data_IF_724187152073
#
_entry.id   IF_724187152073
#
_cell.length_a   1.000
_cell.length_b   1.000
_cell.length_c   1.000
_cell.angle_alpha   90.00
_cell.angle_beta   90.00
_cell.angle_gamma   90.00
#
_symmetry.space_group_name_H-M   'P 1'
#
loop_
_entity.id
_entity.type
_entity.pdbx_description
1 polymer ?
#
# COMPACT_ATOMS: atom_id res chain seq x y z
N UNK A 1 11.83 20.06 -4.92
CA UNK A 1 11.54 19.39 -4.41
C UNK A 1 9.52 19.26 -4.46
N UNK A 2 8.49 18.77 -4.87
CA UNK A 2 7.36 18.61 -4.70
C UNK A 2 6.51 18.19 -3.48
N UNK A 3 5.67 19.02 -3.02
CA UNK A 3 5.59 19.03 -2.04
C UNK A 3 3.30 18.87 -2.23
N UNK A 4 2.98 17.95 -1.62
CA UNK A 4 1.74 17.36 -1.53
C UNK A 4 1.07 17.69 -0.23
N UNK A 5 -0.20 18.70 -0.54
CA UNK A 5 -1.25 18.79 0.54
C UNK A 5 -2.68 18.32 0.58
N UNK A 6 -3.15 17.82 1.15
CA UNK A 6 -4.78 17.28 1.16
C UNK A 6 -5.57 18.24 1.50
N UNK A 7 -6.49 18.88 0.20
CA UNK A 7 -7.24 19.72 0.78
C UNK A 7 -9.00 19.54 0.45
N UNK A 8 -9.32 19.87 1.53
CA UNK A 8 -11.02 20.09 1.59
C UNK A 8 -11.44 21.36 1.41
N UNK A 9 -12.03 22.28 0.90
CA UNK A 9 -12.43 23.77 0.40
C UNK A 9 -12.00 24.51 1.13
N UNK A 10 -10.39 24.88 0.47
CA UNK A 10 -9.43 25.72 0.56
C UNK A 10 -8.54 25.45 1.65
N UNK A 11 -8.93 24.68 3.04
CA UNK A 11 -8.07 23.98 3.69
C UNK A 11 -7.40 22.79 3.52
N UNK A 12 -6.58 22.25 4.99
CA UNK A 12 -5.95 21.10 4.72
C UNK A 12 -7.15 20.54 4.83
N UNK A 13 -7.75 18.98 4.47
CA UNK A 13 -8.27 17.95 4.27
C UNK A 13 -8.13 17.46 5.76
N UNK A 14 -9.39 17.33 6.92
CA UNK A 14 -8.86 16.44 8.40
C UNK A 14 -8.42 14.83 8.25
N UNK A 15 -8.63 14.28 6.73
CA UNK A 15 -7.73 13.15 6.81
C UNK A 15 -7.41 12.70 5.51
N UNK A 16 -6.37 12.78 5.62
CA UNK A 16 -5.45 11.88 4.01
C UNK A 16 -6.40 11.22 3.06
N UNK A 17 -7.26 10.11 3.67
CA UNK A 17 -8.04 8.59 3.63
C UNK A 17 -9.24 9.46 2.60
N UNK A 18 -9.94 10.65 2.86
CA UNK A 18 -10.96 11.07 2.56
C UNK A 18 -10.72 12.48 1.74
N UNK A 19 -9.69 12.95 1.44
CA UNK A 19 -9.29 14.14 0.39
C UNK A 19 -9.66 13.70 -0.41
N UNK A 20 -10.78 14.39 -1.58
CA UNK A 20 -10.44 14.45 -2.97
C UNK A 20 -10.53 15.57 -3.63
N UNK A 21 -9.03 16.23 -3.19
CA UNK A 21 -7.60 16.80 -3.66
C UNK A 21 -6.79 17.15 -2.97
N UNK A 22 -5.58 17.28 -3.93
CA UNK A 22 -4.16 17.83 -3.39
C UNK A 22 -4.18 18.43 -4.19
N UNK A 23 -3.53 19.88 -3.12
CA UNK A 23 -2.42 20.78 -3.71
C UNK A 23 -0.67 20.19 -4.07
N UNK A 24 -0.21 20.24 -5.38
CA UNK A 24 0.95 20.09 -5.31
C UNK A 24 1.72 21.00 -5.58
N UNK A 25 2.91 21.30 -4.85
CA UNK A 25 3.75 22.94 -4.86
C UNK A 25 5.08 22.48 -4.99
N UNK A 26 5.74 22.94 -6.59
CA UNK A 26 6.98 22.43 -7.02
C UNK A 26 7.65 23.82 -5.87
N UNK A 27 8.67 23.04 -5.31
CA UNK A 27 9.45 24.38 -4.34
C UNK A 27 10.85 24.36 -5.11
N UNK A 28 11.70 25.30 -5.29
CA UNK A 28 12.86 25.56 -6.05
C UNK A 28 13.46 26.70 -5.07
N UNK A 29 14.72 26.07 -4.66
CA UNK A 29 15.42 27.08 -3.88
C UNK A 29 14.55 27.87 -2.91
N UNK A 30 14.17 27.16 -1.73
CA UNK A 30 13.04 28.08 -0.89
C UNK A 30 11.96 28.57 -1.08
N UNK A 31 11.37 28.51 -2.63
CA UNK A 31 10.39 29.55 -3.24
C UNK A 31 9.35 28.32 -3.65
N UNK A 32 8.36 28.28 -4.12
CA UNK A 32 7.42 28.27 -4.74
C UNK A 32 7.37 28.90 -5.97
N UNK A 33 7.49 27.98 -7.16
CA UNK A 33 7.57 28.14 -7.97
C UNK A 33 6.12 27.70 -9.34
N UNK A 34 5.15 26.81 -8.45
CA UNK A 34 4.34 26.62 -9.20
C UNK A 34 3.23 25.98 -8.28
N UNK A 35 1.98 25.93 -8.40
CA UNK A 35 1.31 25.31 -7.58
C UNK A 35 0.17 24.60 -8.66
N UNK A 36 -0.48 23.24 -8.38
CA UNK A 36 -1.86 22.83 -8.67
C UNK A 36 -2.90 22.25 -8.09
N UNK A 37 -3.51 22.15 -8.55
CA UNK A 37 -4.85 21.36 -7.64
C UNK A 37 -5.03 19.65 -8.73
N UNK A 38 -5.14 18.91 -8.01
CA UNK A 38 -5.54 17.63 -8.12
C UNK A 38 -6.79 17.26 -7.79
N UNK A 39 -7.62 16.71 -8.52
CA UNK A 39 -8.49 15.69 -8.02
C UNK A 39 -8.38 14.52 -8.13
N UNK A 40 -8.96 13.87 -6.94
CA UNK A 40 -8.39 12.16 -6.39
C UNK A 40 -10.15 11.80 -6.21
N UNK A 41 -11.08 11.53 -7.01
CA UNK A 41 -12.29 11.32 -7.10
C UNK A 41 -12.20 9.59 -6.27
N UNK A 42 -11.37 8.68 -6.05
CA UNK A 42 -11.30 7.31 -5.81
C UNK A 42 -11.78 7.34 -4.57
N UNK A 43 -12.60 6.19 -3.86
CA UNK A 43 -13.10 6.03 -2.66
C UNK A 43 -11.59 5.69 -1.45
N UNK A 44 -10.82 4.63 -2.76
CA UNK A 44 -9.64 4.04 -2.22
C UNK A 44 -8.73 5.08 -1.62
N UNK A 45 -7.76 4.74 -0.49
CA UNK A 45 -6.87 5.58 0.26
C UNK A 45 -5.30 5.45 -0.46
N UNK A 46 -5.24 3.75 -1.29
CA UNK A 46 -4.21 3.46 -1.93
C UNK A 46 -3.88 4.44 -3.00
N UNK A 47 -5.30 4.54 -3.91
CA UNK A 47 -5.22 5.00 -4.83
C UNK A 47 -4.26 6.67 -4.76
N UNK A 48 -4.67 7.04 -3.78
CA UNK A 48 -4.09 8.84 -3.81
C UNK A 48 -2.31 8.23 -3.10
N UNK A 49 -2.05 7.14 -2.68
CA UNK A 49 -0.61 7.07 -2.57
C UNK A 49 -0.17 7.14 -3.57
N UNK A 50 -1.02 6.09 -4.49
CA UNK A 50 -0.28 5.78 -6.29
C UNK A 50 -0.51 7.54 -7.23
N UNK A 51 -1.58 8.15 -6.82
CA UNK A 51 -1.27 9.90 -7.13
C UNK A 51 -0.36 10.33 -6.61
N UNK A 52 0.30 10.47 -5.64
CA UNK A 52 1.31 11.34 -5.13
C UNK A 52 2.64 10.60 -5.49
N UNK A 53 2.85 9.55 -5.90
CA UNK A 53 4.03 8.50 -6.90
C UNK A 53 3.70 9.40 -8.34
N UNK A 54 2.91 8.94 -8.84
CA UNK A 54 3.28 9.15 -9.80
C UNK A 54 3.41 10.81 -10.02
N UNK A 55 3.40 11.82 -9.08
CA UNK A 55 3.22 13.08 -9.17
C UNK A 55 4.66 13.30 -8.38
N UNK A 56 5.74 12.39 -8.58
CA UNK A 56 6.91 12.39 -7.81
C UNK A 56 6.84 13.28 -6.33
N UNK A 57 6.21 13.34 -5.89
CA UNK A 57 5.97 13.44 -4.49
C UNK A 57 6.93 13.80 -3.46
N UNK A 58 7.84 14.33 -2.88
CA UNK A 58 8.81 14.28 -1.90
C UNK A 58 8.53 14.43 -0.33
N UNK A 59 7.33 15.32 -0.13
CA UNK A 59 6.65 15.55 1.26
C UNK A 59 4.94 15.39 0.94
N UNK A 60 4.75 14.91 1.85
CA UNK A 60 3.16 15.30 2.24
C UNK A 60 3.25 15.99 3.33
N UNK A 61 2.23 16.58 3.28
CA UNK A 61 1.73 17.66 4.55
C UNK A 61 0.15 17.50 5.11
N UNK A 62 0.14 16.69 5.88
CA UNK A 62 -1.53 16.75 6.23
C UNK A 62 -2.04 16.59 7.62
N UNK A 63 -3.37 16.82 7.81
CA UNK A 63 -4.08 16.98 9.51
C UNK A 63 -3.46 15.53 9.62
N UNK A 64 -4.64 14.89 9.97
CA UNK A 64 -4.89 13.25 10.18
C UNK A 64 -4.39 12.27 8.79
N UNK A 65 -3.60 11.34 9.26
CA UNK A 65 -3.18 10.09 8.31
C UNK A 65 -3.00 8.94 9.51
N UNK A 66 -3.85 7.69 8.87
CA UNK A 66 -3.97 6.38 9.18
C UNK A 66 -2.65 5.83 8.90
N UNK A 67 -1.63 5.11 10.28
CA UNK A 67 -0.43 4.45 10.47
C UNK A 67 -0.16 4.02 9.07
N UNK A 68 -1.12 3.14 8.64
CA UNK A 68 -1.00 2.42 7.15
C UNK A 68 -0.70 3.48 6.15
N UNK A 69 -1.53 4.21 5.87
CA UNK A 69 -0.96 4.74 4.82
C UNK A 69 0.53 5.70 4.83
N UNK A 70 0.52 5.79 6.12
CA UNK A 70 2.06 7.09 6.61
C UNK A 70 2.86 6.11 6.21
N UNK A 71 2.67 5.12 7.20
CA UNK A 71 4.26 3.72 6.94
C UNK A 71 4.18 3.93 5.42
N UNK A 72 3.23 3.33 4.77
CA UNK A 72 3.66 2.94 2.81
C UNK A 72 4.14 4.21 2.32
N UNK A 73 3.80 5.48 2.38
CA UNK A 73 4.18 6.79 2.22
C UNK A 73 5.87 6.86 2.20
N UNK A 74 6.01 6.26 3.81
CA UNK A 74 7.64 6.51 4.06
C UNK A 74 8.00 5.27 3.39
N UNK A 75 7.64 4.08 3.19
CA UNK A 75 8.35 2.89 2.68
C UNK A 75 9.01 3.58 0.99
N UNK A 76 7.93 4.56 0.69
CA UNK A 76 7.95 4.52 -1.07
C UNK A 76 9.25 6.13 -0.98
N UNK A 77 9.51 5.85 -0.16
CA UNK A 77 10.60 7.77 0.44
C UNK A 77 10.06 9.01 0.48
N UNK A 78 8.76 9.06 0.42
CA UNK A 78 8.47 10.48 0.85
C UNK A 78 7.61 10.37 2.37
N UNK A 79 8.61 12.04 2.96
CA UNK A 79 8.40 12.34 3.92
C UNK A 79 7.41 12.72 4.13
N UNK A 80 6.32 12.80 5.32
CA UNK A 80 5.50 12.55 5.59
C UNK A 80 5.00 13.94 6.74
N UNK A 81 4.45 15.19 7.05
CA UNK A 81 4.10 16.19 8.18
C UNK A 81 3.13 15.62 8.52
N UNK A 82 2.33 15.28 9.57
CA UNK A 82 1.00 15.02 10.09
C UNK A 82 0.29 16.03 10.94
N UNK A 83 -0.58 15.84 11.64
CA UNK A 83 -0.62 17.14 12.52
C UNK A 83 -0.93 18.56 11.81
N UNK A 84 -0.59 18.93 10.70
CA UNK A 84 -0.84 20.24 10.77
C UNK A 84 -2.61 20.81 10.14
N UNK A 85 -2.81 21.53 10.91
CA UNK A 85 -4.36 22.08 10.70
C UNK A 85 -4.17 23.75 10.45
N UNK A 86 -3.88 23.75 9.51
CA UNK A 86 -3.52 25.46 9.28
C UNK A 86 -4.65 25.66 7.73
N UNK A 87 -4.48 26.98 7.31
CA UNK A 87 -4.91 27.46 5.58
C UNK A 87 -3.56 26.79 5.39
N UNK A 88 -3.69 26.44 3.78
CA UNK A 88 -2.57 26.19 2.82
C UNK A 88 -1.15 27.52 2.85
N UNK A 89 -2.00 28.65 2.60
CA UNK A 89 -1.38 29.91 2.57
C UNK A 89 0.12 29.23 3.65
N UNK A 90 -0.60 29.72 5.16
CA UNK A 90 0.19 29.18 6.21
C UNK A 90 0.97 28.16 6.76
N UNK A 91 0.15 26.98 5.99
CA UNK A 91 1.36 25.53 5.89
C UNK A 91 2.72 25.61 5.12
N UNK A 92 2.21 26.26 3.92
CA UNK A 92 3.59 26.60 3.13
C UNK A 92 4.55 27.28 3.46
N UNK A 93 3.94 28.46 4.07
CA UNK A 93 4.72 30.11 4.73
C UNK A 93 5.57 29.63 6.00
N UNK A 94 5.09 28.45 6.84
CA UNK A 94 5.61 27.89 8.02
C UNK A 94 6.94 26.68 7.43
N UNK A 95 6.22 26.06 6.32
CA UNK A 95 7.11 24.92 6.03
C UNK A 95 8.62 25.53 5.22
N UNK A 96 8.09 26.26 4.36
CA UNK A 96 9.63 27.05 3.99
C UNK A 96 10.53 27.72 4.90
N UNK A 97 9.42 28.36 5.85
CA UNK A 97 10.22 29.43 6.87
C UNK A 97 11.17 27.75 7.87
N UNK A 98 10.75 26.47 8.11
CA UNK A 98 11.16 25.22 8.45
C UNK A 98 10.53 25.45 10.04
N UNK A 99 9.70 25.87 10.55
CA UNK A 99 8.72 26.26 11.42
C UNK A 99 8.02 24.88 11.83
N UNK A 100 7.68 24.00 10.26
CA UNK A 100 7.22 22.76 10.66
C UNK A 100 8.20 21.62 10.09
N UNK A 101 8.26 20.65 10.71
CA UNK A 101 9.45 19.91 10.93
C UNK A 101 8.93 17.99 10.42
N UNK A 102 8.97 17.72 9.96
CA UNK A 102 8.84 16.28 10.13
C UNK A 102 9.15 15.95 11.43
N UNK A 103 8.68 14.88 12.02
CA UNK A 103 8.70 14.58 13.03
C UNK A 103 9.99 13.62 13.32
N UNK A 104 11.14 13.48 14.09
CA UNK A 104 12.23 12.81 14.40
C UNK A 104 11.97 11.29 14.44
N UNK A 105 12.15 10.35 13.75
CA UNK A 105 12.03 8.94 13.73
C UNK A 105 11.33 8.57 15.27
N UNK A 106 10.32 9.26 15.90
CA UNK A 106 9.40 8.76 17.21
C UNK A 106 8.65 7.35 15.73
N UNK A 107 9.40 6.00 16.57
CA UNK A 107 8.14 4.69 16.24
C UNK A 107 6.96 5.22 17.02
N UNK A 108 6.52 5.48 16.76
CA UNK A 108 4.98 5.91 17.32
C UNK A 108 4.49 4.49 17.49
N UNK A 109 4.40 4.04 18.75
CA UNK A 109 3.62 3.12 19.80
C UNK A 109 2.38 3.71 19.66
N UNK A 110 1.59 3.58 18.52
CA UNK A 110 0.22 3.84 18.33
C UNK A 110 -0.01 2.65 19.28
N UNK A 111 -0.86 2.57 20.26
CA UNK A 111 -1.90 1.31 20.80
C UNK A 111 -3.64 2.07 19.78
N UNK A 112 -3.37 2.77 18.90
CA UNK A 112 -4.91 2.49 17.79
C UNK A 112 -4.23 1.63 17.16
N UNK A 113 -6.14 0.78 16.99
CA UNK A 113 -6.37 -0.08 15.84
C UNK A 113 -7.01 0.78 14.90
N UNK A 114 -5.96 1.51 14.51
CA UNK A 114 -5.69 2.03 12.84
C UNK A 114 -6.82 0.62 12.33
N UNK A 115 -8.14 0.17 12.10
CA UNK A 115 -7.98 -0.47 10.73
C UNK A 115 -7.98 -0.25 10.02
N UNK A 116 -7.25 -0.87 8.87
CA UNK A 116 -7.10 -1.34 7.26
C UNK A 116 -8.39 -1.65 6.90
N UNK A 117 -8.75 -1.27 6.22
CA UNK A 117 -10.36 -1.30 5.03
C UNK A 117 -9.42 -2.40 4.17
N UNK A 118 -10.84 -4.11 4.52
CA UNK A 118 -10.44 -4.45 3.70
C UNK A 118 -10.19 -4.65 1.94
N UNK A 119 -10.68 -3.51 1.77
CA UNK A 119 -10.24 -3.04 0.52
C UNK A 119 -9.46 -2.86 -0.43
N UNK A 120 -8.68 -1.79 1.14
CA UNK A 120 -7.40 -1.07 0.87
C UNK A 120 -6.49 -2.54 0.95
N UNK A 121 -6.54 -3.85 1.58
CA UNK A 121 -5.45 -4.76 1.46
C UNK A 121 -5.84 -5.28 0.29
N UNK A 122 -6.88 -5.37 -0.35
CA UNK A 122 -7.78 -6.39 -2.07
C UNK A 122 -6.45 -5.42 -2.94
N UNK A 123 -6.49 -3.88 -2.52
CA UNK A 123 -6.03 -2.84 -3.97
C UNK A 123 -4.37 -3.45 -3.44
N UNK A 124 -4.15 -2.98 -2.29
CA UNK A 124 -2.79 -3.14 -1.84
C UNK A 124 -2.13 -5.04 -3.02
N UNK A 125 -3.10 -5.74 -2.55
CA UNK A 125 -2.56 -6.94 -3.08
C UNK A 125 -2.18 -7.40 -4.54
N UNK A 126 -3.77 -6.86 -4.96
CA UNK A 126 -3.57 -6.62 -6.35
C UNK A 126 -2.26 -6.06 -7.33
N UNK A 127 -2.21 -4.43 -6.79
CA UNK A 127 -1.12 -3.68 -7.19
C UNK A 127 0.21 -4.90 -7.17
N UNK A 128 0.27 -5.44 -5.79
CA UNK A 128 1.44 -6.02 -5.71
C UNK A 128 2.31 -7.32 -6.80
N UNK A 129 0.52 -7.87 -7.56
CA UNK A 129 0.77 -9.19 -7.68
C UNK A 129 1.04 -8.74 -9.48
N UNK A 130 0.16 -7.69 -9.79
CA UNK A 130 0.41 -7.06 -11.38
C UNK A 130 1.65 -6.33 -11.83
N UNK A 131 2.00 -5.42 -10.35
CA UNK A 131 3.64 -5.09 -10.54
C UNK A 131 4.86 -6.15 -10.75
N UNK A 132 4.27 -7.14 -9.91
CA UNK A 132 5.09 -8.73 -10.83
C UNK A 132 4.80 -9.63 -11.63
N UNK A 133 4.03 -9.20 -12.47
CA UNK A 133 4.07 -9.80 -13.70
C UNK A 133 2.61 -10.67 -14.22
N UNK A 134 1.95 -10.95 -12.18
CA UNK A 134 1.21 -11.96 -12.89
C UNK A 134 -0.44 -10.80 -13.28
N UNK A 135 -1.23 -12.09 -13.84
CA UNK A 135 -2.25 -12.00 -14.30
C UNK A 135 -3.40 -12.13 -13.32
N UNK A 136 -3.89 -10.81 -12.32
CA UNK A 136 -4.88 -10.58 -11.38
C UNK A 136 -6.21 -10.77 -11.67
N UNK A 137 -7.21 -11.22 -11.10
CA UNK A 137 -8.33 -11.67 -11.37
C UNK A 137 -9.01 -11.17 -9.69
N UNK A 138 -10.41 -10.81 -9.69
CA UNK A 138 -11.36 -10.89 -8.37
C UNK A 138 -11.88 -12.27 -8.88
N UNK A 139 -11.68 -12.96 -7.59
CA UNK A 139 -12.83 -14.19 -7.45
C UNK A 139 -14.08 -14.18 -8.19
N UNK A 140 -14.09 -15.36 -9.23
CA UNK A 140 -15.86 -15.16 -9.03
C UNK A 140 -16.58 -15.41 -7.91
N UNK A 141 -17.49 -14.55 -7.83
CA UNK A 141 -17.86 -13.87 -6.91
C UNK A 141 -19.03 -15.47 -5.62
N UNK A 142 -19.06 -16.83 -6.74
CA UNK A 142 -19.57 -17.30 -6.13
C UNK A 142 -19.48 -18.43 -5.33
N UNK A 143 -18.21 -18.76 -5.42
CA UNK A 143 -17.55 -19.95 -5.02
C UNK A 143 -16.84 -19.89 -3.70
N UNK A 144 -16.39 -18.69 -2.92
CA UNK A 144 -15.62 -18.69 -1.95
C UNK A 144 -15.70 -17.42 -1.46
N UNK A 145 -16.17 -17.24 -0.29
CA UNK A 145 -16.27 -16.33 0.58
C UNK A 145 -14.79 -15.87 1.53
N UNK A 146 -13.60 -16.87 1.02
CA UNK A 146 -12.39 -16.30 1.65
C UNK A 146 -11.38 -16.12 0.40
N UNK A 147 -11.39 -15.99 -1.17
CA UNK A 147 -10.77 -16.09 -1.86
C UNK A 147 -11.29 -14.62 -2.53
N UNK A 148 -10.09 -13.51 -2.02
CA UNK A 148 -10.57 -12.08 -3.01
C UNK A 148 -10.13 -12.00 -4.27
N UNK A 149 -8.92 -12.61 -4.55
CA UNK A 149 -7.97 -12.41 -5.67
C UNK A 149 -7.47 -13.79 -6.45
N UNK A 150 -7.46 -13.61 -7.68
CA UNK A 150 -6.60 -14.96 -8.06
C UNK A 150 -5.87 -14.43 -9.23
N UNK A 151 -4.40 -14.91 -8.77
CA UNK A 151 -3.31 -14.23 -9.51
C UNK A 151 -2.20 -15.46 -10.50
N UNK A 152 -2.27 -15.23 -11.42
CA UNK A 152 -1.51 -16.27 -12.55
C UNK A 152 -0.60 -15.78 -13.24
N UNK A 153 0.59 -17.03 -13.08
CA UNK A 153 1.57 -16.45 -14.26
C UNK A 153 2.32 -17.69 -14.40
N UNK A 154 2.56 -17.81 -15.35
CA UNK A 154 3.77 -18.79 -16.45
C UNK A 154 4.76 -19.30 -15.61
N UNK A 155 5.54 -20.01 -14.90
CA UNK A 155 6.42 -20.31 -14.81
C UNK A 155 7.94 -20.07 -14.96
N UNK A 156 8.77 -19.66 -15.36
CA UNK A 156 9.38 -19.04 -16.35
C UNK A 156 10.72 -20.65 -16.31
N UNK A 157 10.54 -21.60 -15.25
CA UNK A 157 11.81 -22.73 -15.94
C UNK A 157 10.75 -24.19 -16.55
N UNK A 158 9.57 -24.12 -16.47
CA UNK A 158 8.39 -25.28 -17.44
C UNK A 158 7.73 -24.66 -17.91
N UNK A 159 7.06 -23.29 -18.00
CA UNK A 159 5.98 -22.92 -18.34
C UNK A 159 4.78 -23.22 -18.20
N UNK A 160 4.69 -24.00 -17.38
CA UNK A 160 3.22 -24.35 -16.18
C UNK A 160 2.65 -23.04 -15.63
N UNK A 161 1.48 -23.30 -16.01
CA UNK A 161 0.47 -22.05 -15.56
C UNK A 161 0.76 -22.33 -13.60
N UNK A 162 1.16 -21.39 -12.90
CA UNK A 162 0.88 -20.59 -11.46
C UNK A 162 -0.67 -20.21 -10.99
N UNK A 163 -1.69 -21.04 -10.41
CA UNK A 163 -2.46 -20.14 -10.07
C UNK A 163 -2.37 -19.79 -8.53
N UNK A 164 -2.55 -18.96 -7.99
CA UNK A 164 -2.62 -18.64 -6.30
C UNK A 164 -3.34 -17.53 -6.10
N UNK A 165 -4.12 -18.49 -5.10
CA UNK A 165 -5.65 -17.55 -4.36
C UNK A 165 -4.95 -16.96 -3.46
N UNK A 166 -5.96 -15.70 -2.96
CA UNK A 166 -5.50 -14.32 -2.37
C UNK A 166 -6.14 -14.16 -1.45
N UNK A 167 -6.41 -14.41 0.09
CA UNK A 167 -7.26 -13.94 0.98
C UNK A 167 -6.47 -12.72 1.67
N UNK A 168 -7.50 -11.88 1.50
CA UNK A 168 -7.47 -10.47 2.23
C UNK A 168 -8.12 -10.59 3.75
N UNK A 169 -7.43 -10.25 4.65
CA UNK A 169 -8.08 -10.09 5.93
C UNK A 169 -9.29 -9.45 6.34
N UNK A 170 -10.42 -9.95 6.44
CA UNK A 170 -11.74 -9.23 6.42
C UNK A 170 -11.94 -8.79 8.32
N UNK A 171 -11.49 -9.95 8.94
CA UNK A 171 -12.10 -10.18 10.36
C UNK A 171 -11.10 -10.12 11.42
N UNK A 172 -10.59 -8.71 12.33
CA UNK A 172 -9.51 -9.20 13.09
C UNK A 172 -9.85 -10.15 14.40
N UNK A 173 -10.90 -10.86 14.47
CA UNK A 173 -11.53 -11.90 15.69
C UNK A 173 -11.66 -12.89 15.44
N UNK A 174 -11.17 -13.23 13.99
CA UNK A 174 -11.34 -14.95 13.50
C UNK A 174 -10.68 -15.23 12.53
N UNK A 175 -9.68 -14.37 12.53
CA UNK A 175 -8.58 -15.12 11.89
C UNK A 175 -8.14 -16.40 11.78
N UNK A 176 -7.87 -16.81 12.96
CA UNK A 176 -7.66 -18.56 12.17
C UNK A 176 -8.39 -19.48 12.09
N UNK A 177 -9.66 -18.73 12.37
CA UNK A 177 -10.53 -19.61 11.66
C UNK A 177 -10.95 -19.34 10.32
N UNK A 178 -10.76 -18.11 9.78
CA UNK A 178 -10.76 -17.44 8.17
C UNK A 178 -9.50 -18.19 7.89
N UNK A 179 -8.32 -18.50 8.15
CA UNK A 179 -7.20 -19.19 7.52
C UNK A 179 -7.52 -20.54 7.77
N UNK A 180 -8.03 -21.13 8.74
CA UNK A 180 -8.35 -22.81 8.27
C UNK A 180 -9.59 -22.93 7.08
N UNK A 181 -10.38 -22.12 6.88
CA UNK A 181 -11.29 -22.16 5.83
C UNK A 181 -10.55 -21.99 4.62
N UNK A 182 -9.89 -20.87 4.77
CA UNK A 182 -9.11 -20.81 3.39
C UNK A 182 -8.22 -21.46 2.54
N UNK A 183 -7.71 -22.00 4.01
CA UNK A 183 -6.56 -23.39 3.57
C UNK A 183 -7.76 -24.56 3.03
N UNK A 184 -8.63 -24.72 3.42
CA UNK A 184 -9.31 -26.23 2.91
C UNK A 184 -10.12 -25.94 1.78
N UNK A 185 -10.58 -24.88 1.56
CA UNK A 185 -11.06 -24.52 0.36
C UNK A 185 -10.48 -24.35 -0.98
N UNK A 186 -8.86 -24.02 -0.58
CA UNK A 186 -7.75 -23.89 -2.19
C UNK A 186 -7.21 -25.03 -1.44
N UNK A 187 -6.82 -25.36 -0.83
CA UNK A 187 -5.44 -27.00 -1.14
C UNK A 187 -5.39 -27.70 -2.11
N UNK A 188 -6.64 -27.98 -2.51
CA UNK A 188 -6.88 -28.59 -4.00
C UNK A 188 -6.75 -28.47 -5.74
N UNK A 189 -7.28 -27.05 -5.21
CA UNK A 189 -7.36 -26.39 -6.82
C UNK A 189 -6.46 -25.53 -6.82
N UNK A 190 -5.43 -24.31 -5.77
CA UNK A 190 -4.21 -23.56 -6.09
C UNK A 190 -3.08 -24.21 -6.16
N UNK A 191 -2.33 -23.74 -6.65
CA UNK A 191 -0.78 -24.01 -6.33
C UNK A 191 0.20 -23.43 -5.02
N UNK A 192 -0.41 -22.28 -5.10
CA UNK A 192 0.43 -21.05 -4.12
C UNK A 192 -1.16 -20.38 -3.09
N UNK A 193 -1.13 -20.34 -2.08
CA UNK A 193 -1.68 -19.37 -1.30
C UNK A 193 -1.23 -18.23 -0.38
N UNK A 194 -1.51 -17.32 -0.42
CA UNK A 194 -1.14 -16.42 0.41
C UNK A 194 -2.69 -15.31 0.97
N UNK A 195 -1.96 -15.08 2.29
CA UNK A 195 -3.02 -14.35 3.36
C UNK A 195 -2.29 -12.97 3.36
N UNK A 196 -3.28 -11.90 2.80
CA UNK A 196 -2.32 -10.72 3.21
C UNK A 196 -3.11 -10.04 4.48
N UNK A 197 -2.43 -9.44 5.45
CA UNK A 197 -2.31 -8.82 6.64
C UNK A 197 -1.32 -7.96 7.40
N UNK A 198 -2.09 -6.88 7.80
CA UNK A 198 -0.86 -6.19 8.50
C UNK A 198 0.15 -7.40 9.25
N UNK A 199 1.08 -6.64 9.88
CA UNK A 199 2.01 -7.43 10.39
C UNK A 199 1.45 -8.10 11.97
N UNK A 200 1.42 -9.52 12.05
CA UNK A 200 1.12 -10.03 13.17
C UNK A 200 1.85 -11.22 13.29
N UNK A 201 2.16 -11.52 14.12
CA UNK A 201 3.41 -12.89 14.55
C UNK A 201 2.80 -14.30 14.89
N UNK A 202 1.63 -14.16 15.12
CA UNK A 202 0.74 -14.97 15.74
C UNK A 202 -0.24 -15.42 14.27
N UNK A 203 -0.20 -14.80 13.39
CA UNK A 203 -1.21 -14.86 12.05
C UNK A 203 -0.23 -15.15 11.26
N UNK A 204 1.00 -14.99 11.43
CA UNK A 204 2.57 -15.60 10.05
C UNK A 204 2.94 -16.69 10.69
N UNK A 205 2.03 -17.07 12.17
CA UNK A 205 2.65 -18.55 12.70
C UNK A 205 1.66 -19.36 12.20
N UNK A 206 0.19 -19.17 11.90
CA UNK A 206 -1.18 -20.04 11.89
C UNK A 206 -0.79 -19.72 10.20
N UNK A 207 -0.38 -19.01 9.24
CA UNK A 207 -0.49 -19.08 7.82
C UNK A 207 0.68 -20.26 7.67
N UNK A 208 1.94 -19.84 8.30
CA UNK A 208 3.39 -21.43 7.81
C UNK A 208 2.56 -22.83 8.58
N UNK A 209 1.87 -22.75 9.51
CA UNK A 209 1.36 -24.36 10.03
C UNK A 209 0.39 -24.81 8.86
N UNK A 210 -0.23 -23.82 7.79
CA UNK A 210 -1.02 -24.58 6.61
C UNK A 210 -0.34 -24.53 5.60
N UNK A 211 1.23 -23.87 5.69
CA UNK A 211 1.82 -23.88 4.02
C UNK A 211 0.99 -22.50 3.29
N UNK A 212 0.39 -21.40 3.91
CA UNK A 212 -0.14 -19.88 3.31
C UNK A 212 0.94 -19.46 3.15
N UNK A 213 1.42 -18.41 2.28
CA UNK A 213 2.36 -17.41 2.95
C UNK A 213 1.50 -16.39 2.96
N UNK A 214 2.47 -15.49 4.23
CA UNK A 214 1.88 -14.16 5.23
C UNK A 214 2.55 -13.39 4.14
N UNK A 215 2.06 -12.16 4.11
CA UNK A 215 2.42 -10.78 3.49
C UNK A 215 1.83 -9.89 3.83
N UNK A 216 2.18 -8.86 4.40
CA UNK A 216 2.39 -7.66 5.29
C UNK A 216 2.44 -6.58 4.47
N UNK A 217 1.73 -5.38 3.98
CA UNK A 217 1.44 -3.79 3.58
C UNK A 217 2.73 -3.27 4.32
N UNK A 218 2.75 -3.59 5.87
CA UNK A 218 4.11 -3.09 6.59
C UNK A 218 5.64 -3.37 6.55
N UNK A 219 5.75 -4.71 5.85
CA UNK A 219 6.82 -5.00 5.35
C UNK A 219 7.48 -4.27 4.64
N UNK A 220 8.84 -4.28 4.39
CA UNK A 220 9.98 -3.59 3.35
C UNK A 220 9.67 -4.99 2.64
N UNK A 221 10.13 -4.76 1.39
CA UNK A 221 9.88 -5.71 -0.03
C UNK A 221 11.59 -6.37 0.30
N UNK A 222 12.64 -5.49 0.99
CA UNK A 222 13.52 -6.43 1.33
C UNK A 222 13.44 -7.34 2.67
N UNK A 223 12.69 -7.08 3.36
CA UNK A 223 12.31 -8.05 4.82
C UNK A 223 11.31 -9.52 4.04
N UNK A 224 10.74 -8.83 3.26
CA UNK A 224 9.54 -10.19 2.10
C UNK A 224 10.62 -10.99 1.70
N UNK A 225 11.75 -10.64 1.32
CA UNK A 225 12.53 -11.73 0.32
C UNK A 225 13.21 -12.01 1.26
N UNK A 226 13.94 -11.88 2.36
CA UNK A 226 14.77 -12.57 2.85
C UNK A 226 14.14 -13.73 3.86
N UNK A 227 12.89 -13.55 3.98
CA UNK A 227 11.82 -14.33 5.04
C UNK A 227 11.44 -15.39 4.17
N UNK A 228 10.98 -15.32 2.93
CA UNK A 228 10.09 -16.11 2.11
C UNK A 228 11.21 -17.08 1.77
N UNK A 229 11.20 -18.37 2.19
CA UNK A 229 11.65 -19.85 1.01
C UNK A 229 10.13 -19.85 0.61
N UNK A 230 9.05 -18.98 0.38
CA UNK A 230 8.31 -18.74 -0.61
C UNK A 230 8.30 -20.20 -2.26
N UNK A 231 7.33 -20.34 -2.40
CA UNK A 231 6.74 -20.98 -3.56
C UNK A 231 6.29 -20.20 -4.44
N UNK A 232 5.89 -18.46 -4.22
CA UNK A 232 5.63 -17.82 -5.00
C UNK A 232 7.12 -17.42 -5.70
N UNK A 233 7.09 -16.88 -6.74
CA UNK A 233 8.30 -16.80 -7.86
C UNK A 233 8.61 -14.87 -7.55
N UNK A 234 7.57 -14.15 -7.23
CA UNK A 234 7.96 -12.92 -6.92
C UNK A 234 8.66 -12.77 -5.78
N UNK A 235 9.03 -13.35 -4.76
CA UNK A 235 9.42 -12.99 -3.58
C UNK A 235 11.08 -14.00 -3.62
N UNK A 236 11.25 -14.46 -4.77
CA UNK A 236 12.32 -14.81 -5.34
C UNK A 236 13.41 -14.46 -6.44
N UNK A 237 12.95 -13.09 -7.18
CA UNK A 237 13.59 -12.38 -7.88
C UNK A 237 14.75 -11.79 -7.18
N UNK A 238 15.92 -11.48 -7.80
CA UNK A 238 16.87 -10.69 -7.47
C UNK A 238 16.59 -9.72 -7.93
N UNK A 239 16.84 -8.18 -7.55
CA UNK A 239 16.69 -7.07 -8.04
C UNK A 239 17.33 -6.62 -9.33
N UNK A 240 17.18 -6.86 -10.51
CA UNK A 240 17.59 -6.10 -11.40
C UNK A 240 16.88 -4.88 -11.71
N UNK A 241 18.01 -3.88 -11.69
CA UNK A 241 17.68 -2.37 -11.67
C UNK A 241 16.55 -2.30 -13.47
N UNK A 242 15.62 -1.18 -12.16
CA UNK A 242 14.49 -0.89 -13.00
C UNK A 242 14.93 0.46 -13.45
N UNK A 243 15.61 0.57 -14.62
CA UNK A 243 15.36 1.53 -15.64
C UNK A 243 15.02 0.70 -16.89
N UNK A 244 13.63 0.77 -17.11
CA UNK A 244 13.58 1.36 -18.38
C UNK A 244 11.90 0.81 -18.79
N UNK A 245 10.93 1.32 -19.32
CA UNK A 245 9.72 1.20 -19.87
C UNK A 245 8.32 1.79 -19.44
N UNK A 246 8.50 2.81 -19.39
CA UNK A 246 6.73 3.26 -19.62
C UNK A 246 6.95 4.41 -20.68
N UNK A 247 6.80 3.72 -21.73
CA UNK A 247 6.38 4.06 -22.65
C UNK A 247 5.05 3.82 -22.76
N UNK A 248 3.78 4.65 -22.64
CA UNK A 248 2.76 5.00 -22.52
C UNK A 248 2.69 5.76 -23.61
N UNK A 249 2.84 5.01 -25.30
CA UNK A 249 2.00 6.26 -26.06
C UNK A 249 0.76 6.80 -26.03
N UNK A 250 0.43 8.02 -26.55
CA UNK A 250 -0.68 8.73 -26.45
C UNK A 250 -1.87 8.29 -27.45
#
# INVERSE_FOLDING_TARGET
MNVAIPILNDQIAPCFEVARQFEIVVIKKGKVISSKNIKCLASEGFIRIRLLRLHEIHTLICNGIKSFYQNQLMAMGINVIPNVNDSIENTLNNFLAGSIKSPSNTKYETETNDLVSHDDLVSWAKELFESNWYSVSFSPGDESFLIDLVAKIKCPVCSKQIDVAICCGAQTYRTDQEIREFHHNTKTHYNARVYVYLTNPQLEKSCNEYGIDFLSPDTTETEVRERSKSLIPILNRPVEGHEKAFNIEV
#
